data_IF_770674595727
#
_entry.id   IF_770674595727
#
_cell.length_a   1.000
_cell.length_b   1.000
_cell.length_c   1.000
_cell.angle_alpha   90.00
_cell.angle_beta   90.00
_cell.angle_gamma   90.00
#
_symmetry.space_group_name_H-M   'P 1'
#
loop_
_entity.id
_entity.type
_entity.pdbx_description
1 polymer ?
#
# COMPACT_ATOMS: atom_id res chain seq x y z
N UNK A 1 -24.77 -21.59 7.92
CA UNK A 1 -22.92 -21.29 6.98
C UNK A 1 -22.69 -19.89 7.30
N UNK A 2 -21.72 -19.42 8.51
CA UNK A 2 -21.35 -18.34 8.17
C UNK A 2 -20.52 -17.72 7.65
N UNK A 3 -21.20 -16.61 6.59
CA UNK A 3 -20.45 -15.52 5.43
C UNK A 3 -19.44 -15.65 6.91
N UNK A 4 -18.30 -15.76 7.40
CA UNK A 4 -17.35 -15.52 7.85
C UNK A 4 -15.94 -14.39 7.02
N UNK A 5 -16.87 -13.35 6.86
CA UNK A 5 -15.60 -12.16 6.26
C UNK A 5 -14.04 -12.43 7.12
N UNK A 6 -13.22 -12.66 6.27
CA UNK A 6 -11.69 -13.38 7.12
C UNK A 6 -10.57 -11.64 6.62
N UNK A 7 -10.40 -11.28 6.90
CA UNK A 7 -9.31 -10.10 7.52
C UNK A 7 -7.98 -11.07 7.01
N UNK A 8 -6.80 -10.65 6.23
CA UNK A 8 -5.71 -11.36 5.76
C UNK A 8 -5.06 -9.74 5.71
N UNK A 9 -3.29 -9.93 5.69
CA UNK A 9 -2.31 -9.41 5.86
C UNK A 9 -1.85 -9.80 4.76
N UNK A 10 -2.00 -8.61 4.07
CA UNK A 10 -1.05 -9.20 2.44
C UNK A 10 0.48 -8.92 2.90
N UNK A 11 0.81 -7.47 3.91
CA UNK A 11 2.29 -7.19 3.59
C UNK A 11 2.27 -6.26 4.97
N UNK A 12 2.95 -6.29 5.81
CA UNK A 12 3.33 -5.68 7.11
C UNK A 12 4.23 -4.49 6.55
N UNK A 13 5.32 -4.67 5.41
CA UNK A 13 6.15 -3.64 4.94
C UNK A 13 7.50 -3.60 5.59
N UNK A 14 7.86 -4.80 6.75
CA UNK A 14 9.00 -4.96 7.61
C UNK A 14 10.18 -5.62 6.27
N UNK A 15 9.74 -5.75 5.61
CA UNK A 15 11.23 -6.08 4.33
C UNK A 15 11.23 -6.01 2.78
N UNK A 16 11.37 -4.65 3.31
CA UNK A 16 11.77 -3.83 1.87
C UNK A 16 12.38 -4.53 0.73
N UNK A 17 12.57 -5.49 0.73
CA UNK A 17 13.39 -6.23 -0.45
C UNK A 17 12.08 -6.99 -1.17
N UNK A 18 10.78 -7.02 -1.13
CA UNK A 18 9.61 -7.69 -1.51
C UNK A 18 9.23 -6.49 -2.66
N UNK A 19 10.04 -5.36 -2.30
CA UNK A 19 9.03 -4.46 -3.20
C UNK A 19 10.35 -3.52 -4.03
N UNK A 20 10.25 -3.15 -4.94
CA UNK A 20 11.50 -2.34 -5.94
C UNK A 20 9.89 -1.17 -6.31
N UNK A 21 11.37 0.18 -6.72
CA UNK A 21 11.20 1.43 -7.87
C UNK A 21 10.82 0.90 -8.98
N UNK A 22 9.88 1.02 -9.65
CA UNK A 22 9.92 0.90 -11.33
C UNK A 22 9.38 2.34 -11.29
N UNK A 23 9.37 2.10 -13.14
CA UNK A 23 9.09 3.86 -13.78
C UNK A 23 9.93 4.30 -13.90
N UNK A 24 9.38 5.92 -13.69
CA UNK A 24 10.59 6.97 -14.27
C UNK A 24 10.70 7.70 -13.06
N UNK A 25 10.28 7.74 -11.86
CA UNK A 25 10.34 8.05 -10.62
C UNK A 25 11.47 7.06 -9.95
N UNK A 26 11.74 6.09 -10.00
CA UNK A 26 12.42 4.92 -9.87
C UNK A 26 14.11 5.57 -9.36
N UNK A 27 14.72 6.46 -10.72
CA UNK A 27 15.67 7.31 -10.38
C UNK A 27 16.11 8.59 -9.49
N UNK A 28 14.71 8.76 -9.03
CA UNK A 28 14.79 10.10 -7.63
C UNK A 28 14.28 9.29 -6.92
N UNK A 29 13.73 8.28 -6.67
CA UNK A 29 13.51 7.65 -5.30
C UNK A 29 14.17 5.91 -4.62
N UNK A 30 14.01 6.44 -3.37
CA UNK A 30 15.31 4.89 -2.79
C UNK A 30 14.00 4.13 -1.73
N UNK A 31 14.25 3.05 -1.51
CA UNK A 31 13.31 2.19 -0.31
C UNK A 31 14.40 2.50 1.27
N UNK A 32 13.85 2.39 1.88
CA UNK A 32 14.34 2.37 3.40
C UNK A 32 13.20 1.59 4.69
N UNK A 33 13.45 1.31 5.53
CA UNK A 33 12.75 0.80 6.63
C UNK A 33 12.87 1.89 7.88
N UNK A 34 11.98 2.41 8.49
CA UNK A 34 12.21 3.10 9.35
C UNK A 34 11.27 2.57 10.90
N UNK A 35 12.30 2.64 11.97
CA UNK A 35 11.47 1.69 13.01
C UNK A 35 10.46 2.49 13.94
N UNK A 36 9.57 2.94 13.29
CA UNK A 36 8.54 3.81 13.85
C UNK A 36 7.20 3.24 12.57
N UNK A 37 6.66 2.25 13.04
CA UNK A 37 5.24 1.61 12.55
C UNK A 37 3.85 2.37 12.89
N UNK A 38 2.81 2.16 11.96
CA UNK A 38 1.86 3.04 12.56
C UNK A 38 0.91 2.52 14.03
N UNK A 39 0.94 3.47 14.70
CA UNK A 39 0.57 3.31 16.10
C UNK A 39 -1.02 2.32 16.30
N UNK A 40 -1.04 1.64 17.58
CA UNK A 40 -2.66 1.05 17.93
C UNK A 40 -3.11 0.39 16.89
N UNK A 41 -2.34 -0.40 16.08
CA UNK A 41 -3.01 -1.50 14.80
C UNK A 41 -2.64 -2.77 15.79
N UNK A 42 -4.58 -3.32 15.44
CA UNK A 42 -4.68 -4.76 15.56
C UNK A 42 -3.80 -5.74 15.02
N UNK A 43 -3.18 -5.92 15.44
CA UNK A 43 -2.36 -7.21 13.99
C UNK A 43 -3.02 -8.26 13.53
N UNK A 44 -3.49 -7.99 12.34
CA UNK A 44 -4.18 -9.16 11.10
C UNK A 44 -3.06 -9.90 10.74
N UNK A 45 -3.54 -11.32 10.87
CA UNK A 45 -2.90 -12.58 10.39
C UNK A 45 -2.48 -12.06 8.71
N UNK A 46 -1.50 -13.10 8.67
CA UNK A 46 -1.70 -13.29 7.04
C UNK A 46 -2.26 -14.82 6.87
N UNK A 47 -2.50 -15.08 5.87
CA UNK A 47 -3.55 -15.83 5.27
C UNK A 47 -3.34 -17.51 5.94
N UNK A 48 -1.56 -17.50 6.38
CA UNK A 48 -1.08 -18.77 7.26
C UNK A 48 -1.29 -18.85 8.61
N UNK A 49 -1.43 -17.56 9.12
CA UNK A 49 -1.93 -17.54 10.48
C UNK A 49 -1.12 -16.89 10.96
N UNK A 50 0.35 -16.44 10.38
CA UNK A 50 1.42 -15.74 11.25
C UNK A 50 0.71 -14.24 11.41
N UNK A 51 0.98 -13.92 12.22
CA UNK A 51 1.02 -12.79 13.30
C UNK A 51 1.49 -11.47 12.36
N UNK A 52 1.51 -10.32 11.86
CA UNK A 52 2.27 -9.10 11.69
C UNK A 52 2.95 -8.59 12.43
N UNK A 53 3.83 -7.50 12.22
CA UNK A 53 4.67 -7.39 13.09
C UNK A 53 4.94 -5.42 13.09
N UNK A 54 4.49 -4.96 14.47
CA UNK A 54 4.73 -3.67 14.11
C UNK A 54 5.78 -3.03 14.34
N UNK A 55 6.71 -3.27 13.65
CA UNK A 55 8.12 -2.40 14.84
C UNK A 55 8.75 -1.54 13.31
N UNK A 56 8.27 -1.64 12.34
CA UNK A 56 9.21 -1.33 10.93
C UNK A 56 7.71 -0.67 10.04
N UNK A 57 7.65 0.71 9.40
CA UNK A 57 7.34 0.56 8.21
C UNK A 57 8.26 0.72 7.10
N UNK A 58 8.06 0.92 5.78
CA UNK A 58 8.16 0.80 4.43
C UNK A 58 8.07 2.27 3.99
N UNK A 59 9.62 3.04 4.26
CA UNK A 59 9.95 4.07 3.90
C UNK A 59 10.16 4.67 2.46
N UNK A 60 9.18 5.43 1.41
CA UNK A 60 9.61 5.77 -0.08
C UNK A 60 10.43 7.35 0.37
N UNK A 61 11.96 7.45 0.11
CA UNK A 61 12.17 8.70 0.53
C UNK A 61 12.46 9.30 -1.46
N UNK A 62 11.88 10.37 -1.86
CA UNK A 62 11.71 11.08 -2.92
C UNK A 62 12.55 12.24 -3.29
N UNK A 63 13.63 12.37 -4.00
CA UNK A 63 14.17 13.47 -4.41
C UNK A 63 13.85 14.27 -5.52
N UNK A 64 13.71 15.71 -5.27
CA UNK A 64 13.38 16.39 -6.05
C UNK A 64 11.90 16.18 -6.34
N UNK A 65 11.13 16.50 -5.30
CA UNK A 65 9.55 16.10 -4.99
C UNK A 65 8.82 17.09 -5.89
N UNK A 66 7.99 16.46 -6.70
CA UNK A 66 7.00 17.68 -7.77
C UNK A 66 5.73 17.36 -7.39
N UNK A 67 4.79 18.34 -8.04
CA UNK A 67 3.24 17.88 -7.91
C UNK A 67 3.14 17.03 -8.96
N UNK A 68 2.05 15.97 -8.95
CA UNK A 68 1.85 15.23 -9.96
C UNK A 68 3.50 13.94 -10.56
N UNK A 69 4.32 14.31 -9.50
CA UNK A 69 5.01 13.32 -9.58
C UNK A 69 4.52 11.87 -8.86
N UNK A 70 4.55 10.45 -9.67
CA UNK A 70 4.03 9.47 -9.51
C UNK A 70 4.95 8.26 -9.53
N UNK A 71 5.08 8.07 -8.43
CA UNK A 71 5.97 6.61 -7.83
C UNK A 71 5.13 5.42 -8.09
N UNK A 72 5.78 4.42 -8.45
CA UNK A 72 5.31 2.87 -8.71
C UNK A 72 6.09 2.28 -8.11
N UNK A 73 5.58 1.27 -7.27
CA UNK A 73 6.18 0.43 -6.40
C UNK A 73 5.82 -0.87 -6.82
N UNK A 74 6.47 -1.98 -7.51
CA UNK A 74 6.48 -3.15 -7.83
C UNK A 74 6.67 -4.41 -6.85
N UNK A 75 5.33 -5.54 -6.34
CA UNK A 75 5.82 -6.67 -5.34
C UNK A 75 6.74 -7.37 -5.58
N UNK A 76 7.67 -8.27 -5.15
CA UNK A 76 8.75 -9.24 -5.52
C UNK A 76 8.56 -10.34 -4.68
N UNK A 77 9.17 -11.61 -4.86
CA UNK A 77 8.77 -12.29 -6.39
C UNK A 77 7.56 -12.02 -7.32
N UNK A 78 7.16 -12.34 -8.45
CA UNK A 78 6.12 -12.11 -8.98
C UNK A 78 5.75 -13.70 -9.06
N UNK A 79 4.64 -14.30 -9.17
CA UNK A 79 3.33 -13.09 -8.69
C UNK A 79 2.79 -13.17 -7.00
N UNK A 80 2.40 -11.66 -7.41
CA UNK A 80 2.46 -10.88 -5.32
C UNK A 80 1.52 -11.24 -5.31
N UNK A 81 1.40 -10.80 -4.13
CA UNK A 81 -0.06 -11.25 -3.16
C UNK A 81 -1.18 -11.64 -3.47
N UNK A 82 -1.42 -13.06 -3.90
CA UNK A 82 -2.41 -13.28 -4.33
C UNK A 82 -3.54 -13.53 -3.43
N UNK A 83 -4.95 -13.28 -3.58
CA UNK A 83 -5.98 -13.09 -2.75
C UNK A 83 -6.88 -14.14 -3.29
N UNK A 84 -6.70 -15.42 -2.63
CA UNK A 84 -7.89 -16.30 -3.21
C UNK A 84 -9.54 -16.10 -2.56
N UNK A 85 -10.84 -16.16 -3.12
CA UNK A 85 -12.28 -15.81 -3.23
C UNK A 85 -12.19 -14.34 -3.34
N UNK A 86 -13.07 -13.57 -3.07
CA UNK A 86 -14.32 -12.39 -3.36
C UNK A 86 -13.63 -11.13 -2.52
N UNK A 87 -12.02 -10.91 -2.87
CA UNK A 87 -11.73 -9.21 -2.26
C UNK A 87 -12.76 -8.44 -2.44
N UNK A 88 -12.88 -7.84 -1.37
CA UNK A 88 -14.39 -7.00 -1.21
C UNK A 88 -13.79 -5.23 -0.44
N UNK A 89 -12.43 -5.56 -0.08
CA UNK A 89 -12.21 -4.13 0.87
C UNK A 89 -10.55 -4.12 1.03
N UNK A 90 -9.76 -3.59 0.59
CA UNK A 90 -8.51 -3.17 0.79
C UNK A 90 -8.02 -2.14 1.97
N UNK A 91 -7.29 -1.92 3.02
CA UNK A 91 -6.77 -0.99 3.59
C UNK A 91 -5.60 -0.74 3.55
N UNK A 92 -4.87 -0.17 4.21
CA UNK A 92 -3.60 0.38 4.15
C UNK A 92 -3.33 1.47 4.81
N UNK A 93 -2.38 1.32 6.01
CA UNK A 93 -1.94 2.56 6.91
C UNK A 93 -0.58 3.17 5.92
N UNK A 94 -0.95 4.63 6.40
CA UNK A 94 -0.03 5.66 5.48
C UNK A 94 0.55 6.70 6.09
N UNK A 95 0.96 7.43 5.86
CA UNK A 95 1.60 8.47 6.47
C UNK A 95 2.90 9.51 5.52
N UNK A 96 1.89 10.95 4.89
CA UNK A 96 2.72 12.06 4.09
C UNK A 96 2.94 13.10 4.58
N UNK A 97 4.22 13.55 5.74
CA UNK A 97 4.69 14.30 6.25
C UNK A 97 4.89 15.87 5.37
N UNK A 98 5.23 15.71 4.21
CA UNK A 98 5.90 16.50 3.08
C UNK A 98 4.24 16.62 1.65
N UNK A 99 3.81 15.91 1.32
CA UNK A 99 3.37 16.28 0.49
C UNK A 99 1.82 15.40 0.95
N UNK A 100 0.22 16.38 0.22
CA UNK A 100 -0.73 15.20 0.04
C UNK A 100 -0.58 14.19 -1.18
N UNK A 101 -1.21 12.82 -0.80
CA UNK A 101 -0.83 11.63 -1.84
C UNK A 101 -2.06 10.92 -2.56
N UNK A 102 -1.70 10.89 -3.36
CA UNK A 102 -3.17 9.46 -3.72
C UNK A 102 -2.46 8.18 -3.80
N UNK A 103 -3.14 7.31 -2.80
CA UNK A 103 -1.97 5.89 -3.38
C UNK A 103 -3.43 5.30 -3.91
N UNK A 104 -2.91 4.61 -4.81
CA UNK A 104 -3.97 3.30 -5.79
C UNK A 104 -2.89 1.99 -6.14
N UNK A 105 -3.89 0.57 -5.71
CA UNK A 105 -3.73 -0.47 -5.88
C UNK A 105 -3.90 -1.03 -7.23
N UNK A 106 -2.69 -1.60 -7.68
CA UNK A 106 -2.73 -2.43 -9.22
C UNK A 106 -3.11 -3.74 -9.12
N UNK A 107 -4.43 -4.09 -9.28
CA UNK A 107 -4.95 -5.44 -9.21
C UNK A 107 -4.77 -5.99 -10.75
N UNK A 108 -4.94 -7.27 -10.74
CA UNK A 108 -5.11 -8.12 -11.73
C UNK A 108 -5.88 -9.46 -11.00
N UNK A 109 -6.63 -9.74 -12.38
CA UNK A 109 -7.60 -10.75 -12.04
C UNK A 109 -8.06 -11.37 -13.80
N UNK A 110 -8.06 -12.57 -13.62
CA UNK A 110 -8.45 -13.40 -14.88
C UNK A 110 -9.38 -13.07 -15.79
N UNK A 111 -10.69 -12.59 -15.04
CA UNK A 111 -12.16 -12.23 -14.76
C UNK A 111 -11.97 -10.81 -15.25
N UNK A 112 -11.32 -9.75 -14.38
CA UNK A 112 -10.86 -8.10 -15.16
C UNK A 112 -10.08 -7.70 -15.63
N UNK A 113 -9.23 -8.69 -15.90
CA UNK A 113 -7.87 -7.93 -16.43
C UNK A 113 -7.31 -7.52 -15.04
N UNK A 114 -6.30 -6.31 -15.53
CA UNK A 114 -5.68 -5.05 -14.65
C UNK A 114 -6.15 -3.94 -14.76
N UNK A 115 -6.32 -3.45 -13.27
CA UNK A 115 -7.16 -2.33 -12.63
C UNK A 115 -6.22 -1.27 -11.62
N UNK A 116 -6.79 -0.53 -11.86
CA UNK A 116 -6.20 0.87 -10.67
C UNK A 116 -7.13 1.22 -9.52
N UNK A 117 -7.07 0.87 -8.14
CA UNK A 117 -8.30 1.15 -7.65
C UNK A 117 -8.00 2.33 -7.11
N UNK A 118 -8.42 3.60 -6.47
CA UNK A 118 -7.99 4.10 -5.61
C UNK A 118 -8.17 3.94 -3.98
N UNK A 119 -6.66 3.53 -3.26
CA UNK A 119 -7.02 3.64 -2.30
C UNK A 119 -7.62 4.10 -0.92
N UNK A 120 -6.29 5.42 -1.08
CA UNK A 120 -6.25 6.41 -0.27
C UNK A 120 -5.86 7.74 -1.03
N UNK A 121 -6.53 8.80 0.13
CA UNK A 121 -6.62 10.59 -0.04
C UNK A 121 -5.92 10.78 0.59
N UNK A 122 -4.32 10.98 1.15
CA UNK A 122 -3.95 11.59 2.47
C UNK A 122 -3.56 12.83 2.27
N UNK A 123 -3.70 13.65 3.22
CA UNK A 123 -3.53 14.88 3.21
C UNK A 123 -1.85 15.17 3.55
N UNK A 124 -1.09 16.26 3.42
CA UNK A 124 -0.20 16.25 4.05
C UNK A 124 -0.22 16.50 5.47
N UNK A 125 1.04 15.59 6.11
CA UNK A 125 0.44 15.79 7.72
C UNK A 125 1.44 14.72 8.30
N UNK A 126 1.60 14.73 9.17
CA UNK A 126 2.50 14.16 9.96
C UNK A 126 2.35 12.75 10.96
N UNK A 127 0.38 12.97 10.74
CA UNK A 127 -0.34 11.88 11.60
C UNK A 127 -0.33 10.36 10.72
N UNK A 128 -0.34 8.73 10.86
CA UNK A 128 -0.43 8.20 10.56
C UNK A 128 -2.06 8.33 9.94
N UNK A 129 -2.81 7.87 8.32
CA UNK A 129 -3.81 7.23 8.06
C UNK A 129 -4.14 5.69 8.31
N UNK A 130 -5.70 5.31 8.41
CA UNK A 130 -5.66 4.17 8.26
C UNK A 130 -6.90 4.64 6.85
N UNK A 131 -6.50 4.16 5.97
CA UNK A 131 -7.37 4.03 5.17
C UNK A 131 -7.89 3.17 4.75
N UNK A 132 -9.60 2.36 4.37
CA UNK A 132 -10.42 1.73 4.03
C UNK A 132 -11.03 2.11 2.69
N UNK A 133 -10.79 0.99 2.05
CA UNK A 133 -11.72 1.03 0.66
C UNK A 133 -12.28 0.07 0.02
N UNK A 134 -13.39 -0.25 0.00
CA UNK A 134 -14.60 -0.74 -0.49
C UNK A 134 -14.74 -0.84 -2.28
N UNK A 135 -14.39 -2.10 -3.00
CA UNK A 135 -14.51 -2.07 -4.00
C UNK A 135 -16.36 -2.28 -4.11
N UNK A 136 -16.16 -1.45 -5.41
CA UNK A 136 -18.10 -1.23 -5.87
C UNK A 136 -18.43 -2.54 -6.64
N UNK A 137 -17.67 -3.57 -6.99
CA UNK A 137 -17.65 -4.86 -7.41
C UNK A 137 -16.59 -6.03 -6.78
N UNK A 138 -17.08 -6.98 -6.26
CA UNK A 138 -15.87 -7.45 -5.73
C UNK A 138 -14.71 -7.98 -6.47
N UNK A 139 -13.99 -8.56 -6.41
CA UNK A 139 -12.66 -9.03 -7.69
C UNK A 139 -12.64 -10.67 -6.95
N UNK A 140 -12.61 -11.80 -7.93
CA UNK A 140 -12.54 -12.98 -7.51
C UNK A 140 -11.00 -12.99 -7.51
N UNK A 141 -10.09 -13.88 -7.13
CA UNK A 141 -8.88 -14.57 -7.39
C UNK A 141 -7.79 -13.21 -7.50
N UNK A 142 -8.04 -12.34 -6.76
CA UNK A 142 -7.52 -11.13 -7.15
C UNK A 142 -5.73 -10.83 -6.60
N UNK A 143 -5.12 -10.62 -7.48
CA UNK A 143 -3.54 -10.37 -7.35
C UNK A 143 -3.16 -9.24 -7.27
N UNK A 144 -2.41 -8.74 -5.96
CA UNK A 144 -2.00 -7.30 -6.22
C UNK A 144 -0.49 -7.27 -6.74
N UNK A 145 -0.41 -6.31 -7.56
CA UNK A 145 0.77 -6.46 -8.30
C UNK A 145 1.70 -5.62 -8.08
N UNK A 146 1.36 -4.16 -7.20
CA UNK A 146 1.77 -3.26 -6.11
C UNK A 146 0.92 -1.82 -6.26
N UNK A 147 2.02 -0.64 -5.96
CA UNK A 147 1.06 0.31 -5.40
C UNK A 147 1.69 1.55 -6.12
N UNK A 148 0.34 2.78 -6.74
CA UNK A 148 0.73 3.26 -7.47
C UNK A 148 0.48 4.74 -6.35
N UNK A 149 1.67 6.06 -6.28
CA UNK A 149 1.20 6.79 -5.53
C UNK A 149 1.95 8.39 -5.95
N UNK A 150 0.71 8.58 -6.72
CA UNK A 150 0.71 10.45 -7.23
C UNK A 150 0.74 11.27 -5.65
N UNK A 151 1.84 11.96 -6.09
CA UNK A 151 2.17 13.26 -4.99
C UNK A 151 0.99 14.45 -5.97
N UNK A 152 0.76 14.66 -4.80
CA UNK A 152 -0.21 16.47 -5.14
C UNK A 152 0.56 17.43 -3.64
N UNK A 153 0.20 18.39 -4.14
CA UNK A 153 0.45 19.39 -3.10
C UNK A 153 1.57 19.49 -2.26
N UNK A 154 3.01 19.30 -3.04
CA UNK A 154 4.11 18.94 -2.58
C UNK A 154 4.56 20.26 -1.65
N UNK A 155 4.44 20.00 -0.20
CA UNK A 155 5.38 21.15 0.27
C UNK A 155 6.08 21.96 0.02
N UNK A 156 6.26 22.82 -0.72
CA UNK A 156 7.63 23.64 -1.34
C UNK A 156 8.72 24.28 -0.16
N UNK A 157 9.48 23.29 0.13
CA UNK A 157 11.13 23.32 0.86
C UNK A 157 11.70 22.60 0.42
N UNK A 158 12.96 22.59 -0.05
CA UNK A 158 13.75 22.14 -0.53
C UNK A 158 13.89 20.22 -0.72
N UNK A 159 12.72 19.83 -1.58
CA UNK A 159 13.81 18.57 -2.48
C UNK A 159 13.77 17.03 -1.96
N UNK A 160 12.53 17.02 -0.83
CA UNK A 160 12.68 15.36 0.00
C UNK A 160 11.34 15.20 0.49
N UNK A 161 10.31 14.18 -0.48
CA UNK A 161 8.91 13.73 0.23
C UNK A 161 9.60 12.61 0.75
N UNK A 162 8.60 11.93 1.74
CA UNK A 162 8.93 10.96 2.83
C UNK A 162 7.22 10.53 2.27
N UNK A 163 7.19 9.14 2.17
CA UNK A 163 5.91 8.77 2.45
C UNK A 163 6.25 7.30 3.49
N UNK A 164 5.99 7.17 3.84
CA UNK A 164 5.77 5.69 5.28
C UNK A 164 4.22 5.11 4.70
N UNK A 165 4.56 3.42 4.68
CA UNK A 165 3.58 2.52 4.24
C UNK A 165 3.81 1.12 5.60
N UNK A 166 2.48 0.97 5.74
CA UNK A 166 2.89 -0.08 6.82
C UNK A 166 0.92 -0.23 6.84
N UNK A 167 1.05 -2.02 7.63
CA UNK A 167 0.00 -3.04 7.21
C UNK A 167 -0.88 -2.75 5.74
N UNK A 168 -0.93 -3.25 4.83
CA UNK A 168 -1.42 -3.75 3.93
C UNK A 168 -2.25 -4.75 4.09
N UNK A 169 -3.68 -4.89 4.21
CA UNK A 169 -4.61 -5.60 4.73
C UNK A 169 -5.80 -5.93 3.89
N UNK A 170 -6.67 -7.19 3.35
CA UNK A 170 -7.83 -6.88 2.50
C UNK A 170 -8.53 -7.85 3.23
N UNK A 171 -10.20 -8.20 3.10
CA UNK A 171 -11.11 -8.47 3.41
C UNK A 171 -11.67 -9.13 2.53
N UNK A 172 -11.81 -10.54 2.88
CA UNK A 172 -12.50 -11.12 1.41
C UNK A 172 -14.03 -11.86 1.67
N UNK A 173 -14.77 -11.91 1.39
CA UNK A 173 -16.22 -12.53 1.63
C UNK A 173 -15.99 -13.98 1.09
N UNK A 174 -16.82 -14.73 1.75
CA UNK A 174 -16.84 -16.50 1.81
C UNK A 174 -17.98 -16.78 0.86
#
# INVERSE_FOLDING_TARGET
MSDASVEVLLDDFENKSKWELVGVAARRAHLTTFVEGAPSKGLASFADGAMGRDIRALVVLIRKAADDLVVELASKPKPAFTVAGRLETLRLWVRSPHAAIRVYARLESEASGYQEVLLAKVPTGALWQHSEYQLDEPITDATLLGLKIRLMDVVKREGEVMILLDDLTVRTAG
#
